data_IF_397324300965
#
_entry.id   IF_397324300965
#
_cell.length_a   1.000
_cell.length_b   1.000
_cell.length_c   1.000
_cell.angle_alpha   90.00
_cell.angle_beta   90.00
_cell.angle_gamma   90.00
#
_symmetry.space_group_name_H-M   'P 1'
#
loop_
_entity.id
_entity.type
_entity.pdbx_description
1 polymer ?
#
# COMPACT_ATOMS: atom_id res chain seq x y z
N UNK A 1 2.71 -73.71 12.51
CA UNK A 1 3.61 -72.50 11.81
C UNK A 1 3.09 -71.86 10.79
N UNK A 2 1.84 -71.76 10.23
CA UNK A 2 1.36 -71.23 9.25
C UNK A 2 0.40 -69.81 9.38
N UNK A 3 -0.21 -69.76 10.77
CA UNK A 3 -0.84 -68.86 11.50
C UNK A 3 0.13 -67.26 12.22
N UNK A 4 1.49 -68.07 12.70
CA UNK A 4 2.40 -66.88 12.98
C UNK A 4 2.80 -66.20 11.89
N UNK A 5 3.41 -66.55 10.99
CA UNK A 5 3.76 -65.78 9.78
C UNK A 5 2.78 -64.93 9.05
N UNK A 6 1.30 -65.33 9.04
CA UNK A 6 0.12 -64.28 9.03
C UNK A 6 -0.08 -63.27 9.78
N UNK A 7 0.46 -63.02 11.03
CA UNK A 7 0.04 -61.78 12.03
C UNK A 7 1.61 -61.06 11.68
N UNK A 8 2.77 -61.52 11.99
CA UNK A 8 3.50 -60.92 11.17
C UNK A 8 3.37 -60.21 10.15
N UNK A 9 3.66 -60.30 8.71
CA UNK A 9 2.77 -59.62 8.12
C UNK A 9 1.89 -58.87 8.02
N UNK A 10 0.77 -59.32 8.68
CA UNK A 10 -0.31 -58.00 9.09
C UNK A 10 0.43 -57.06 9.92
N UNK A 11 1.29 -57.00 11.09
CA UNK A 11 1.76 -55.99 11.77
C UNK A 11 2.69 -55.16 10.98
N UNK A 12 3.10 -55.72 10.18
CA UNK A 12 4.36 -55.13 9.15
C UNK A 12 3.71 -54.31 8.12
N UNK A 13 2.66 -54.71 7.76
CA UNK A 13 1.84 -54.03 6.52
C UNK A 13 0.79 -52.73 7.17
N UNK A 14 0.30 -52.92 8.51
CA UNK A 14 -0.35 -51.75 9.41
C UNK A 14 1.16 -51.00 9.77
N UNK A 15 2.32 -51.66 10.07
CA UNK A 15 3.21 -50.65 10.82
C UNK A 15 3.93 -49.55 9.43
N UNK A 16 4.28 -50.14 7.96
CA UNK A 16 4.12 -49.46 6.51
C UNK A 16 3.21 -48.39 6.41
N UNK A 17 1.85 -48.94 6.74
CA UNK A 17 0.58 -48.01 6.60
C UNK A 17 0.83 -46.72 7.61
N UNK A 18 0.97 -46.90 8.51
CA UNK A 18 1.08 -46.01 9.23
C UNK A 18 2.16 -44.91 9.31
N UNK A 19 3.01 -45.67 8.48
CA UNK A 19 4.65 -44.87 8.71
C UNK A 19 4.55 -43.90 7.38
N UNK A 20 3.90 -44.30 6.44
CA UNK A 20 3.73 -43.97 4.98
C UNK A 20 2.58 -42.74 5.21
N UNK A 21 1.62 -42.81 6.15
CA UNK A 21 0.25 -41.87 6.38
C UNK A 21 1.54 -40.75 7.36
N UNK A 22 1.96 -40.94 8.09
CA UNK A 22 2.67 -40.37 8.49
C UNK A 22 3.17 -39.16 7.79
N UNK A 23 4.42 -39.56 7.39
CA UNK A 23 5.22 -38.98 6.12
C UNK A 23 4.32 -38.14 4.98
N UNK A 24 3.14 -38.82 4.50
CA UNK A 24 2.03 -37.97 3.87
C UNK A 24 1.63 -36.65 4.39
N UNK A 25 1.30 -36.83 5.88
CA UNK A 25 0.85 -35.84 6.81
C UNK A 25 1.99 -34.57 6.65
N UNK A 26 3.40 -34.72 7.32
CA UNK A 26 4.60 -34.38 7.39
C UNK A 26 4.72 -33.65 6.29
N UNK A 27 5.01 -33.82 4.98
CA UNK A 27 5.50 -33.54 3.56
C UNK A 27 3.99 -32.35 3.38
N UNK A 28 2.46 -32.67 3.50
CA UNK A 28 1.76 -31.72 3.38
C UNK A 28 2.21 -30.55 3.94
N UNK A 29 1.97 -30.66 5.50
CA UNK A 29 1.90 -29.78 6.46
C UNK A 29 3.62 -28.96 6.01
N UNK A 30 4.59 -29.63 5.58
CA UNK A 30 5.87 -28.97 5.30
C UNK A 30 5.77 -27.28 3.86
N UNK A 31 4.72 -28.49 3.09
CA UNK A 31 3.83 -27.65 1.41
C UNK A 31 3.62 -26.90 2.01
N UNK A 32 2.40 -26.72 2.91
CA UNK A 32 1.67 -25.35 3.81
C UNK A 32 2.40 -24.47 3.99
N UNK A 33 3.49 -24.36 4.87
CA UNK A 33 4.74 -24.11 5.43
C UNK A 33 5.11 -23.16 4.34
N UNK A 34 5.52 -23.67 3.50
CA UNK A 34 6.52 -22.95 2.34
C UNK A 34 5.79 -21.88 1.68
N UNK A 35 4.44 -22.48 1.28
CA UNK A 35 3.20 -21.46 0.67
C UNK A 35 2.76 -20.23 1.62
N UNK A 36 2.96 -20.47 2.72
CA UNK A 36 2.57 -19.43 4.08
C UNK A 36 3.57 -17.95 3.79
N UNK A 37 5.02 -18.25 3.62
CA UNK A 37 5.59 -17.34 3.40
C UNK A 37 6.44 -16.70 2.05
N UNK A 38 5.32 -16.26 1.32
CA UNK A 38 5.45 -15.75 -0.16
C UNK A 38 4.42 -14.54 -0.37
N UNK A 39 4.40 -13.67 1.32
CA UNK A 39 4.02 -12.12 1.10
C UNK A 39 5.30 -11.48 0.77
N UNK A 40 5.24 -10.84 -0.06
CA UNK A 40 6.47 -9.38 -0.39
C UNK A 40 6.02 -8.46 0.88
N UNK A 41 6.92 -7.76 0.83
CA UNK A 41 6.72 -7.04 1.98
C UNK A 41 5.93 -5.72 1.31
N UNK A 42 4.88 -5.21 2.08
CA UNK A 42 3.92 -4.28 1.59
C UNK A 42 4.28 -3.20 2.17
N UNK A 43 4.74 -2.30 0.68
CA UNK A 43 5.31 -0.58 1.02
C UNK A 43 4.10 0.15 2.01
N UNK A 44 4.34 0.70 2.83
CA UNK A 44 3.80 1.94 3.85
C UNK A 44 4.08 2.96 4.03
N UNK A 45 3.46 3.90 3.98
CA UNK A 45 3.47 5.44 4.21
C UNK A 45 4.57 5.56 5.32
N UNK A 46 5.33 6.33 5.70
CA UNK A 46 5.98 6.59 7.00
C UNK A 46 5.69 7.35 7.97
N UNK A 47 5.28 7.41 9.26
CA UNK A 47 4.57 8.73 10.29
C UNK A 47 5.30 9.75 9.09
N UNK A 48 4.13 10.90 9.40
CA UNK A 48 4.30 12.23 9.02
C UNK A 48 4.18 12.91 10.57
N UNK A 49 4.58 14.02 10.64
CA UNK A 49 4.49 14.65 12.29
C UNK A 49 4.32 16.28 11.46
N UNK A 50 2.94 16.76 12.38
CA UNK A 50 3.04 18.33 12.29
C UNK A 50 4.79 18.90 12.32
N UNK A 51 4.84 19.72 11.26
CA UNK A 51 6.80 20.73 11.60
C UNK A 51 7.60 19.10 10.42
N UNK A 52 7.53 18.08 10.50
CA UNK A 52 8.27 17.71 9.72
C UNK A 52 8.26 18.46 7.85
N UNK A 53 9.50 18.52 7.27
CA UNK A 53 9.54 19.31 6.13
C UNK A 53 9.49 18.74 5.06
N UNK A 54 8.80 19.54 4.52
CA UNK A 54 8.53 19.37 3.17
C UNK A 54 9.68 18.93 2.34
N UNK A 55 9.57 18.20 1.34
CA UNK A 55 10.54 18.13 0.34
C UNK A 55 10.36 18.87 -0.77
N UNK A 56 9.44 19.79 -1.06
CA UNK A 56 9.58 20.47 -2.02
C UNK A 56 10.14 21.72 -1.80
N UNK A 57 8.42 22.50 -0.43
CA UNK A 57 8.93 23.16 -0.42
C UNK A 57 9.67 24.26 0.68
N UNK A 58 10.05 22.75 1.20
CA UNK A 58 11.04 23.64 2.52
C UNK A 58 10.35 24.37 3.85
N UNK A 59 8.61 24.59 3.78
CA UNK A 59 8.00 24.81 5.06
C UNK A 59 7.67 23.32 5.54
N UNK A 60 7.15 23.77 6.94
CA UNK A 60 6.58 22.69 7.79
C UNK A 60 5.46 22.01 7.27
N UNK A 61 5.36 20.75 7.49
CA UNK A 61 4.14 20.15 6.94
C UNK A 61 2.68 20.74 8.35
N UNK A 62 1.88 21.46 7.70
CA UNK A 62 1.25 22.24 8.66
C UNK A 62 0.16 21.46 9.11
N UNK A 63 -0.89 20.79 8.13
CA UNK A 63 -2.25 19.99 8.39
C UNK A 63 -2.05 18.33 7.58
N UNK A 64 -1.74 17.65 8.72
CA UNK A 64 -1.74 16.30 8.37
C UNK A 64 -2.86 15.52 7.07
N UNK A 65 -3.95 16.42 7.19
CA UNK A 65 -5.09 15.71 6.26
C UNK A 65 -4.88 16.25 4.89
N UNK A 66 -4.12 17.25 4.38
CA UNK A 66 -3.37 17.52 3.05
C UNK A 66 -2.07 16.44 2.53
N UNK A 67 -1.91 16.28 3.68
CA UNK A 67 -0.41 15.48 3.76
C UNK A 67 0.05 14.52 1.88
N UNK A 68 0.91 14.36 1.70
CA UNK A 68 1.06 13.26 0.74
C UNK A 68 2.89 12.65 0.93
N UNK A 69 3.34 11.87 0.35
CA UNK A 69 4.17 10.95 0.70
C UNK A 69 4.82 10.30 -0.74
N UNK A 70 5.42 10.25 -0.86
CA UNK A 70 6.55 9.32 -2.45
C UNK A 70 7.45 8.65 -1.71
N UNK A 71 7.75 7.37 -2.24
CA UNK A 71 8.61 6.56 -1.82
C UNK A 71 9.36 6.62 -2.90
N UNK A 72 10.72 6.73 -3.13
CA UNK A 72 11.15 5.93 -4.44
C UNK A 72 11.91 4.70 -4.93
N UNK A 73 12.62 4.03 -5.71
CA UNK A 73 13.12 2.74 -5.82
C UNK A 73 14.12 2.10 -4.86
N UNK A 74 14.59 3.38 -3.93
CA UNK A 74 16.02 3.16 -3.30
C UNK A 74 15.50 3.30 -1.77
N UNK A 75 14.34 3.57 -1.98
CA UNK A 75 13.45 3.58 -0.11
C UNK A 75 13.10 4.40 0.31
N UNK A 76 13.84 6.02 -0.34
CA UNK A 76 14.00 7.43 0.59
C UNK A 76 12.27 7.95 0.58
N UNK A 77 11.95 7.96 1.34
CA UNK A 77 10.45 8.90 1.73
C UNK A 77 10.95 9.99 1.41
N UNK A 78 10.02 10.78 0.59
CA UNK A 78 9.91 12.02 0.61
C UNK A 78 8.42 12.77 0.94
N UNK A 79 8.27 13.51 2.07
CA UNK A 79 7.14 14.14 2.68
C UNK A 79 6.81 15.36 2.14
N UNK A 80 5.48 15.64 1.94
CA UNK A 80 4.97 16.56 1.58
C UNK A 80 3.60 17.14 2.35
N UNK A 81 3.77 19.21 2.26
CA UNK A 81 2.70 19.86 2.77
C UNK A 81 1.51 19.11 2.24
N UNK A 82 1.19 19.51 0.95
CA UNK A 82 -0.40 18.96 0.41
C UNK A 82 -0.03 18.26 -1.06
N UNK A 83 -0.98 17.94 -1.60
CA UNK A 83 -0.68 16.55 -2.56
C UNK A 83 -0.19 17.63 -3.98
N UNK A 84 -0.34 19.02 -3.73
CA UNK A 84 0.01 20.06 -5.45
C UNK A 84 1.69 19.39 -4.93
N UNK A 85 2.45 20.08 -3.14
CA UNK A 85 3.90 19.83 -3.32
C UNK A 85 4.32 18.54 -3.39
N UNK A 86 3.81 17.31 -3.88
CA UNK A 86 4.28 16.21 -4.73
C UNK A 86 4.26 16.22 -5.81
N UNK A 87 3.30 16.75 -6.33
CA UNK A 87 3.02 17.35 -7.91
C UNK A 87 3.90 17.83 -8.97
N UNK A 88 4.33 18.59 -7.81
CA UNK A 88 5.38 19.74 -8.46
C UNK A 88 6.71 19.40 -8.37
N UNK A 89 6.95 17.91 -6.92
CA UNK A 89 8.29 17.68 -7.35
C UNK A 89 8.63 16.44 -7.96
N UNK A 90 7.66 15.86 -8.40
CA UNK A 90 7.82 15.17 -9.71
C UNK A 90 7.81 15.57 -10.63
N UNK A 91 7.31 16.74 -10.99
CA UNK A 91 6.81 17.68 -12.23
C UNK A 91 8.55 18.16 -13.08
N UNK A 92 8.91 18.11 -11.49
CA UNK A 92 10.53 19.30 -11.76
C UNK A 92 11.57 17.68 -11.96
N UNK A 93 11.20 16.75 -11.47
CA UNK A 93 12.48 15.14 -11.15
C UNK A 93 13.38 15.11 -10.32
N UNK A 94 12.61 15.75 -9.45
CA UNK A 94 13.62 16.05 -7.63
C UNK A 94 13.91 14.89 -6.95
N UNK A 95 13.35 13.53 -7.29
CA UNK A 95 14.11 12.39 -7.03
C UNK A 95 14.65 11.92 -7.72
N UNK A 96 15.67 11.02 -7.41
CA UNK A 96 17.10 10.53 -8.04
C UNK A 96 16.44 9.11 -8.88
N UNK A 97 15.58 8.54 -7.85
CA UNK A 97 15.24 7.22 -8.87
C UNK A 97 13.79 7.22 -8.90
N UNK A 98 13.15 6.21 -9.58
CA UNK A 98 12.05 6.16 -9.95
C UNK A 98 10.69 5.82 -8.71
N UNK A 99 10.21 6.28 -8.87
CA UNK A 99 8.79 6.60 -8.14
C UNK A 99 8.70 5.00 -7.75
N UNK A 100 8.71 4.36 -6.65
CA UNK A 100 8.16 3.06 -6.18
C UNK A 100 6.45 2.62 -5.44
N UNK A 101 6.25 3.84 -4.72
CA UNK A 101 4.94 4.15 -4.87
C UNK A 101 4.68 5.69 -4.17
N UNK A 102 3.17 5.84 -4.15
CA UNK A 102 2.67 6.70 -3.54
C UNK A 102 1.58 7.21 -2.47
N UNK A 103 1.65 7.79 -1.43
CA UNK A 103 0.31 7.61 -0.61
C UNK A 103 -0.31 9.42 -0.17
N UNK A 104 -1.41 8.99 -0.38
CA UNK A 104 -1.99 10.33 0.14
C UNK A 104 -3.70 10.33 0.90
N UNK A 105 -3.63 11.33 1.72
CA UNK A 105 -4.63 11.35 2.83
C UNK A 105 -5.89 11.57 2.01
N UNK A 106 -6.89 10.75 2.45
CA UNK A 106 -8.32 10.66 2.00
C UNK A 106 -8.66 11.97 2.74
N UNK A 107 -9.54 12.74 1.72
CA UNK A 107 -9.90 14.08 2.45
C UNK A 107 -11.14 13.96 4.00
N UNK A 108 -11.56 13.01 4.14
CA UNK A 108 -12.93 12.91 4.33
C UNK A 108 -12.55 12.30 5.69
N UNK A 109 -11.85 10.79 5.79
CA UNK A 109 -11.48 10.08 6.83
C UNK A 109 -9.99 9.80 7.44
N UNK A 110 -9.47 10.89 6.96
CA UNK A 110 -8.10 11.29 6.85
C UNK A 110 -7.43 9.84 7.51
N UNK A 111 -7.35 8.27 6.48
CA UNK A 111 -6.68 7.11 6.31
C UNK A 111 -6.01 7.50 5.24
N UNK A 112 -4.90 7.03 5.23
CA UNK A 112 -3.62 6.86 3.75
C UNK A 112 -4.23 5.92 2.88
N UNK A 113 -3.95 6.42 1.46
CA UNK A 113 -4.83 5.64 0.44
C UNK A 113 -3.60 5.77 -0.20
N UNK A 114 -3.80 4.52 -1.28
CA UNK A 114 -2.01 4.29 -2.44
C UNK A 114 -2.83 5.81 -3.35
N UNK A 115 -1.75 6.53 -4.22
CA UNK A 115 -2.28 6.97 -5.16
C UNK A 115 -2.76 6.56 -5.99
N UNK A 116 -2.45 5.33 -6.79
CA UNK A 116 -2.99 4.91 -7.29
C UNK A 116 -4.77 4.73 -7.56
N UNK A 117 -4.64 4.33 -6.38
CA UNK A 117 -6.11 3.74 -5.89
C UNK A 117 -7.43 5.06 -5.18
N UNK A 118 -6.68 5.58 -5.39
CA UNK A 118 -7.33 7.23 -5.14
C UNK A 118 -8.02 8.09 -5.91
N UNK A 119 -8.88 8.84 -5.84
CA UNK A 119 -9.85 9.89 -6.77
C UNK A 119 -9.57 11.18 -6.14
N UNK A 120 -9.42 11.76 -7.28
CA UNK A 120 -8.90 13.15 -7.53
C UNK A 120 -9.69 14.17 -7.52
N UNK A 121 -9.46 15.27 -7.03
CA UNK A 121 -10.52 16.69 -7.17
C UNK A 121 -9.19 17.93 -7.29
N UNK A 122 -9.65 18.77 -8.07
CA UNK A 122 -8.98 20.08 -8.46
C UNK A 122 -9.76 21.17 -8.04
N UNK A 123 -9.81 21.94 -6.92
CA UNK A 123 -10.71 23.16 -6.92
C UNK A 123 -9.81 24.12 -6.04
N UNK A 124 -10.27 25.68 -6.85
CA UNK A 124 -9.65 26.61 -5.83
C UNK A 124 -10.57 27.08 -4.91
N UNK A 125 -11.34 26.22 -4.33
CA UNK A 125 -12.12 26.22 -3.41
C UNK A 125 -11.19 25.52 -1.98
N UNK A 126 -10.88 24.66 -2.23
CA UNK A 126 -10.14 23.66 -1.49
C UNK A 126 -8.63 24.85 -1.07
N UNK A 127 -8.75 25.18 0.05
CA UNK A 127 -7.89 25.95 0.88
C UNK A 127 -6.80 25.02 1.61
N UNK A 128 -6.14 24.32 0.59
CA UNK A 128 -4.48 23.81 1.35
C UNK A 128 -3.67 24.25 1.57
N UNK A 129 -2.57 23.77 1.79
CA UNK A 129 -1.73 24.93 2.68
C UNK A 129 -0.72 25.43 1.83
N UNK A 130 -0.46 24.89 0.67
CA UNK A 130 0.36 25.20 -0.65
C UNK A 130 -0.35 26.10 -1.67
N UNK A 131 -1.92 25.89 -1.84
CA UNK A 131 -2.61 26.73 -2.96
C UNK A 131 -2.48 25.88 -3.69
N UNK A 132 -2.17 24.05 -3.40
CA UNK A 132 -2.38 23.40 -4.93
C UNK A 132 -3.71 23.00 -5.23
N UNK A 133 -4.93 23.21 -3.92
CA UNK A 133 -6.02 23.15 -4.87
C UNK A 133 -6.62 21.30 -4.91
N UNK A 134 -5.83 20.31 -4.60
CA UNK A 134 -5.99 18.91 -5.00
C UNK A 134 -6.07 18.13 -3.32
N UNK A 135 -7.11 17.77 -4.00
CA UNK A 135 -7.83 16.48 -2.23
C UNK A 135 -7.47 15.06 -2.92
N UNK A 136 -8.07 14.12 -2.14
CA UNK A 136 -8.19 13.15 -2.82
C UNK A 136 -9.40 12.07 -1.89
N UNK A 137 -9.80 10.97 -2.73
CA UNK A 137 -10.98 10.21 -2.29
C UNK A 137 -10.62 8.76 -2.43
N UNK A 138 -11.18 8.21 -1.19
CA UNK A 138 -11.02 6.58 -1.40
C UNK A 138 -12.31 6.03 -2.60
N UNK A 139 -13.50 6.77 -2.81
CA UNK A 139 -14.57 6.53 -3.44
C UNK A 139 -14.39 7.81 -4.40
N UNK A 140 -14.93 6.80 -5.66
CA UNK A 140 -14.95 7.40 -6.91
C UNK A 140 -16.49 8.86 -6.46
N UNK A 141 -17.98 8.33 -6.02
CA UNK A 141 -18.70 8.59 -5.76
C UNK A 141 -18.50 10.07 -4.39
N UNK A 142 -17.51 9.84 -3.57
CA UNK A 142 -17.05 10.94 -2.57
C UNK A 142 -16.29 12.14 -3.73
N UNK A 143 -15.39 11.64 -4.69
CA UNK A 143 -15.18 12.70 -5.53
C UNK A 143 -15.60 13.44 -6.72
N UNK A 144 -16.88 12.76 -7.00
CA UNK A 144 -17.80 13.40 -7.86
C UNK A 144 -18.73 14.15 -7.12
N UNK A 145 -18.89 14.00 -6.14
CA UNK A 145 -19.92 14.78 -5.07
C UNK A 145 -19.62 15.95 -4.49
N UNK A 146 -17.82 16.19 -4.17
CA UNK A 146 -16.92 17.00 -3.83
C UNK A 146 -16.52 18.11 -4.80
N UNK A 147 -16.41 17.23 -6.39
CA UNK A 147 -16.16 18.04 -7.48
C UNK A 147 -17.93 19.07 -8.16
N UNK A 148 -18.85 18.14 -7.87
CA UNK A 148 -20.18 19.13 -7.75
C UNK A 148 -20.04 20.28 -6.79
N UNK A 149 -19.82 20.35 -5.59
CA UNK A 149 -20.04 20.78 -4.60
C UNK A 149 -19.11 21.92 -4.70
N UNK A 150 -17.55 21.88 -4.90
CA UNK A 150 -16.88 22.63 -5.10
C UNK A 150 -16.26 23.53 -6.54
N UNK A 151 -17.12 23.09 -7.29
CA UNK A 151 -16.93 23.42 -8.49
C UNK A 151 -15.63 22.55 -9.10
N UNK A 152 -15.10 22.07 -8.53
CA UNK A 152 -14.11 21.10 -8.70
C UNK A 152 -13.85 20.25 -10.40
N UNK A 153 -12.38 19.98 -10.63
CA UNK A 153 -12.36 18.57 -11.67
C UNK A 153 -12.12 17.69 -11.08
N UNK A 154 -12.12 16.62 -11.85
CA UNK A 154 -11.64 15.41 -11.33
C UNK A 154 -10.53 14.86 -12.03
N UNK A 155 -9.48 14.74 -11.55
CA UNK A 155 -8.46 14.12 -11.85
C UNK A 155 -7.91 12.97 -12.19
N UNK A 156 -6.99 12.48 -12.64
CA UNK A 156 -6.80 11.14 -12.78
C UNK A 156 -5.27 10.99 -12.19
N UNK A 157 -4.80 9.57 -11.32
CA UNK A 157 -3.52 9.58 -11.06
C UNK A 157 -2.16 10.20 -12.11
N UNK A 158 -2.51 9.84 -13.12
CA UNK A 158 -1.13 10.33 -14.25
C UNK A 158 -1.45 11.58 -14.39
N UNK A 159 -2.28 12.87 -13.63
CA UNK A 159 -2.27 14.07 -14.27
C UNK A 159 -1.63 14.75 -12.79
N UNK A 160 -1.73 13.95 -11.61
CA UNK A 160 -1.48 14.31 -10.33
C UNK A 160 0.31 13.98 -10.29
N UNK A 161 0.90 12.80 -10.87
CA UNK A 161 2.01 12.56 -10.62
C UNK A 161 2.67 12.63 -12.50
N UNK A 162 2.80 13.72 -12.65
CA UNK A 162 3.16 14.22 -13.88
C UNK A 162 4.37 14.60 -14.29
#
# INVERSE_FOLDING_TARGET
MKMEKRNKASFVRKMIIKLSTLILIVFGVATLIVLANCQKPTIEPVSIETNDMCSFCKMSISEKQYAAELIDEDGQAFKFDDIGCMSNFVKQKKNKTSIRATFVMDFDRRDWLKGEEAFYVRSSEFNTPMNGGIVAFKSQSSAEDAEAKFHGTLLRFTEVIK
#
